data_IF_924656963899
#
_entry.id   IF_924656963899
#
_cell.length_a   1.000
_cell.length_b   1.000
_cell.length_c   1.000
_cell.angle_alpha   90.00
_cell.angle_beta   90.00
_cell.angle_gamma   90.00
#
_symmetry.space_group_name_H-M   'P 1'
#
loop_
_entity.id
_entity.type
_entity.pdbx_description
1 polymer ?
#
# COMPACT_ATOMS: atom_id res chain seq x y z
N UNK A 1 -5.70 14.97 -12.62
CA UNK A 1 -4.83 13.93 -12.96
C UNK A 1 -5.51 12.66 -12.37
N UNK A 2 -5.06 11.41 -13.25
CA UNK A 2 -5.61 10.00 -13.19
C UNK A 2 -4.96 9.61 -11.63
N UNK A 3 -5.36 9.09 -10.99
CA UNK A 3 -4.43 8.35 -10.09
C UNK A 3 -4.70 6.82 -10.24
N UNK A 4 -3.21 6.69 -10.55
CA UNK A 4 -3.05 4.88 -10.85
C UNK A 4 -3.26 4.31 -9.87
N UNK A 5 -3.56 3.53 -10.13
CA UNK A 5 -4.85 2.16 -9.74
C UNK A 5 -3.30 1.02 -8.99
N UNK A 6 -3.22 1.52 -7.74
CA UNK A 6 -2.34 0.31 -7.27
C UNK A 6 -3.08 -0.37 -5.84
N UNK A 7 -2.52 -0.82 -5.03
CA UNK A 7 -3.33 -2.22 -3.89
C UNK A 7 -1.93 -2.52 -3.53
N UNK A 8 -2.31 -2.67 -1.92
CA UNK A 8 -1.82 -3.13 -0.88
C UNK A 8 -1.04 -4.86 -1.32
N UNK A 9 -0.25 -5.01 -1.38
CA UNK A 9 0.57 -6.83 -1.71
C UNK A 9 1.42 -7.27 -0.39
N UNK A 10 0.82 -8.08 0.25
CA UNK A 10 1.62 -8.20 1.55
C UNK A 10 2.52 -10.13 1.14
N UNK A 11 3.54 -10.33 1.26
CA UNK A 11 4.07 -10.74 1.53
C UNK A 11 4.87 -11.26 2.37
N UNK A 12 4.82 -12.81 2.75
CA UNK A 12 5.27 -13.42 4.13
C UNK A 12 7.18 -13.81 2.94
N UNK A 13 8.04 -13.41 4.30
CA UNK A 13 9.41 -14.17 3.95
C UNK A 13 10.17 -14.22 5.05
N UNK A 14 10.67 -15.12 5.16
CA UNK A 14 11.51 -15.79 6.24
C UNK A 14 10.45 -15.15 7.75
N UNK A 15 9.41 -15.95 8.03
CA UNK A 15 8.13 -15.44 9.20
C UNK A 15 7.76 -14.28 9.28
N UNK A 16 8.65 -13.08 8.70
CA UNK A 16 8.18 -11.78 8.83
C UNK A 16 7.33 -11.36 7.39
N UNK A 17 6.13 -10.76 7.74
CA UNK A 17 5.07 -9.93 7.09
C UNK A 17 5.51 -8.69 6.39
N UNK A 18 5.75 -8.38 5.22
CA UNK A 18 5.92 -7.00 4.09
C UNK A 18 4.95 -6.77 3.14
N UNK A 19 5.12 -5.36 3.73
CA UNK A 19 3.71 -4.74 2.81
C UNK A 19 4.42 -3.94 1.87
N UNK A 20 3.87 -4.13 0.82
CA UNK A 20 4.38 -3.24 -0.67
C UNK A 20 3.35 -2.59 -1.48
N UNK A 21 3.36 -1.27 -1.91
CA UNK A 21 2.31 -0.83 -3.07
C UNK A 21 2.33 -1.42 -4.54
N UNK A 22 1.74 -2.49 -4.64
CA UNK A 22 1.91 -2.80 -6.42
C UNK A 22 0.85 -1.85 -7.39
N UNK A 23 1.18 -1.26 -8.15
CA UNK A 23 1.09 -0.73 -9.58
C UNK A 23 0.68 -1.45 -10.38
N UNK A 24 -0.07 -1.54 -11.24
CA UNK A 24 -1.09 -2.44 -12.56
C UNK A 24 -0.95 -1.14 -13.84
N UNK A 25 -0.29 -1.62 -14.55
CA UNK A 25 0.40 -0.75 -15.72
C UNK A 25 -0.32 -1.42 -16.49
N UNK A 26 -1.60 -1.02 -17.71
CA UNK A 26 -1.91 -1.35 -18.35
C UNK A 26 -0.88 -1.09 -19.67
N UNK A 27 -0.09 -1.66 -20.50
CA UNK A 27 1.00 -1.62 -21.50
C UNK A 27 0.66 -3.11 -22.91
N UNK A 28 0.33 -2.40 -23.78
CA UNK A 28 0.10 -3.39 -25.03
C UNK A 28 -0.84 -4.60 -24.92
N UNK A 29 -1.99 -4.43 -24.18
CA UNK A 29 -3.14 -5.44 -24.05
C UNK A 29 -2.59 -6.25 -22.60
N UNK A 30 -1.20 -6.05 -22.23
CA UNK A 30 -0.77 -6.59 -21.51
C UNK A 30 -0.99 -6.02 -19.87
N UNK A 31 -1.17 -6.91 -18.53
CA UNK A 31 -1.50 -5.78 -17.52
C UNK A 31 -0.18 -5.94 -16.88
N UNK A 32 1.13 -5.69 -16.63
CA UNK A 32 2.14 -5.97 -15.64
C UNK A 32 2.16 -4.70 -14.38
N UNK A 33 1.89 -5.47 -13.75
CA UNK A 33 1.89 -5.59 -12.22
C UNK A 33 3.48 -5.39 -11.20
N UNK A 34 3.92 -4.37 -10.95
CA UNK A 34 5.30 -4.14 -10.48
C UNK A 34 5.01 -3.58 -9.24
N UNK A 35 6.35 -3.83 -8.35
CA UNK A 35 6.19 -2.93 -7.02
C UNK A 35 6.80 -1.75 -7.08
N UNK A 36 5.73 -0.83 -6.70
CA UNK A 36 5.65 0.96 -6.98
C UNK A 36 7.08 1.15 -5.48
N UNK A 37 5.95 1.17 -4.22
CA UNK A 37 6.81 1.26 -2.98
C UNK A 37 7.06 -0.01 -1.46
N UNK A 38 8.07 0.11 -1.68
CA UNK A 38 8.53 -0.65 -0.28
C UNK A 38 8.24 -0.27 0.89
N UNK A 39 7.02 -0.01 1.91
CA UNK A 39 6.65 0.17 3.21
C UNK A 39 7.74 -0.57 4.19
N UNK A 40 7.49 -2.16 3.99
CA UNK A 40 8.51 -2.58 5.09
C UNK A 40 7.81 -3.58 6.14
N UNK A 41 8.03 -4.24 6.78
CA UNK A 41 7.82 -5.18 8.08
C UNK A 41 6.22 -4.43 8.20
N UNK A 42 5.34 -5.29 8.31
CA UNK A 42 4.08 -5.34 8.57
C UNK A 42 4.03 -4.67 9.79
N UNK A 43 4.71 -4.72 11.24
CA UNK A 43 4.58 -4.40 12.33
C UNK A 43 5.08 -2.87 12.40
N UNK A 44 6.36 -2.82 11.80
CA UNK A 44 6.57 -1.00 11.98
C UNK A 44 6.04 -0.57 10.62
N UNK A 45 4.84 -1.26 9.35
CA UNK A 45 4.60 -0.65 8.71
C UNK A 45 3.34 0.37 9.00
N UNK A 46 2.18 -0.23 10.18
CA UNK A 46 1.59 0.59 10.48
C UNK A 46 1.94 1.78 11.58
N UNK A 47 3.18 1.64 12.35
CA UNK A 47 3.68 2.68 12.72
C UNK A 47 3.77 4.07 12.03
N UNK A 48 4.89 3.72 10.97
CA UNK A 48 5.17 4.60 9.90
C UNK A 48 3.76 5.21 8.79
N UNK A 49 2.78 4.32 8.79
CA UNK A 49 1.82 4.47 8.08
C UNK A 49 1.08 6.00 8.83
N UNK A 50 0.34 5.95 10.56
CA UNK A 50 0.37 7.05 10.91
C UNK A 50 0.97 8.01 11.55
N UNK A 51 2.66 7.67 10.80
CA UNK A 51 3.30 8.63 11.32
C UNK A 51 3.20 9.75 10.13
N UNK A 52 3.06 8.87 8.55
CA UNK A 52 2.64 9.57 7.63
C UNK A 52 1.10 10.48 7.10
N UNK A 53 0.16 9.25 7.88
CA UNK A 53 -0.84 10.69 8.26
C UNK A 53 -1.14 11.25 8.36
N UNK A 54 -0.45 11.41 10.19
CA UNK A 54 0.23 12.83 10.69
C UNK A 54 0.86 14.28 10.45
N UNK A 55 2.00 13.54 9.78
CA UNK A 55 2.77 14.19 8.64
C UNK A 55 2.77 14.07 7.56
N UNK A 56 1.88 14.29 7.03
CA UNK A 56 1.38 14.31 5.35
C UNK A 56 2.03 14.96 4.14
N UNK A 57 2.41 16.17 4.96
CA UNK A 57 3.20 16.95 3.95
C UNK A 57 4.97 16.75 3.63
N UNK A 58 5.59 16.71 4.88
CA UNK A 58 6.98 16.19 5.10
C UNK A 58 7.27 14.93 5.50
N UNK A 59 6.37 13.80 5.36
CA UNK A 59 6.90 12.37 5.84
C UNK A 59 5.81 11.65 4.28
N UNK A 60 5.40 12.02 3.69
CA UNK A 60 4.27 11.69 2.71
C UNK A 60 5.91 11.42 1.43
N UNK A 61 5.65 10.19 0.87
CA UNK A 61 6.91 9.90 -0.19
C UNK A 61 6.16 11.02 -1.14
N UNK A 62 7.04 11.68 -1.97
CA UNK A 62 6.89 12.49 -2.77
C UNK A 62 6.42 11.70 -4.59
N UNK A 63 7.07 10.35 -4.57
CA UNK A 63 7.27 9.56 -5.75
C UNK A 63 5.57 9.18 -5.48
N UNK A 64 5.24 8.77 -4.08
CA UNK A 64 3.74 8.37 -4.12
C UNK A 64 2.70 9.86 -4.49
N UNK A 65 2.67 11.08 -4.02
CA UNK A 65 2.44 12.45 -4.20
C UNK A 65 2.13 12.21 -6.07
N UNK A 66 3.42 12.01 -6.62
CA UNK A 66 3.71 12.08 -7.95
C UNK A 66 2.88 10.87 -8.80
N UNK A 67 1.75 10.01 -8.21
CA UNK A 67 1.29 9.03 -8.98
C UNK A 67 -0.64 9.08 -8.39
N UNK A 68 -0.59 10.51 -8.34
CA UNK A 68 -1.74 11.21 -7.22
C UNK A 68 -1.84 10.36 -6.66
N UNK A 69 -1.54 9.86 -5.36
CA UNK A 69 -2.14 9.21 -4.02
C UNK A 69 -1.51 10.25 -2.93
N UNK A 70 -3.38 10.58 -2.38
CA UNK A 70 -3.62 11.31 -1.26
C UNK A 70 -3.68 11.08 0.04
N UNK A 71 -4.22 11.97 1.07
CA UNK A 71 -4.23 11.25 2.50
C UNK A 71 -5.45 10.55 2.26
N UNK A 72 -6.28 10.45 2.00
CA UNK A 72 -7.62 9.26 1.84
C UNK A 72 -7.09 8.32 1.74
N UNK A 73 -6.06 7.83 0.67
CA UNK A 73 -5.34 6.74 0.05
C UNK A 73 -4.56 5.67 1.06
N UNK A 74 -3.65 6.64 2.19
CA UNK A 74 -3.20 6.81 3.78
C UNK A 74 -4.09 6.35 3.88
N UNK A 75 -4.80 6.40 4.87
CA UNK A 75 -6.02 6.11 5.35
C UNK A 75 -6.80 5.20 5.12
N UNK A 76 -7.21 5.05 3.87
CA UNK A 76 -7.76 3.37 2.89
C UNK A 76 -6.81 2.64 3.63
N UNK A 77 -5.35 2.33 3.17
CA UNK A 77 -4.03 1.46 3.42
C UNK A 77 -4.01 0.93 5.65
N UNK A 78 -4.40 2.18 5.97
CA UNK A 78 -4.11 1.70 7.51
C UNK A 78 -5.47 0.93 7.67
N UNK A 79 -6.25 1.53 7.32
CA UNK A 79 -7.67 0.80 7.39
C UNK A 79 -7.21 -0.73 6.99
N UNK A 80 -6.87 -1.11 5.74
CA UNK A 80 -6.50 -2.20 5.46
C UNK A 80 -5.58 -2.92 5.91
N UNK A 81 -4.92 -2.45 6.14
CA UNK A 81 -4.11 -3.44 7.24
C UNK A 81 -4.50 -3.68 8.65
N UNK A 82 -4.56 -2.94 9.37
CA UNK A 82 -5.55 -3.15 10.57
C UNK A 82 -6.82 -4.34 10.45
N UNK A 83 -7.57 -3.96 9.65
CA UNK A 83 -9.05 -4.89 9.31
C UNK A 83 -8.86 -6.45 8.45
N UNK A 84 -7.53 -6.21 7.89
CA UNK A 84 -6.81 -6.94 7.11
C UNK A 84 -8.03 -7.47 5.92
N UNK A 85 -8.88 -6.26 5.25
CA UNK A 85 -9.76 -6.52 4.38
C UNK A 85 -9.30 -5.00 3.48
N UNK A 86 -9.10 -5.69 2.00
CA UNK A 86 -9.04 -4.72 1.04
C UNK A 86 -10.32 -3.54 0.75
N UNK A 87 -10.26 -2.47 0.96
CA UNK A 87 -11.03 -1.73 0.23
C UNK A 87 -11.86 -2.10 -0.88
N UNK A 88 -12.25 -2.93 -0.93
CA UNK A 88 -12.90 -4.11 -2.03
C UNK A 88 -13.61 -5.12 -1.09
N UNK A 89 -13.39 -5.18 0.55
CA UNK A 89 -13.91 -5.76 0.73
C UNK A 89 -13.10 -7.43 0.51
N UNK A 90 -11.95 -7.83 -0.33
CA UNK A 90 -11.32 -8.91 -0.17
C UNK A 90 -10.62 -8.97 0.84
N UNK A 91 -10.21 -10.15 1.46
CA UNK A 91 -9.67 -10.97 2.55
C UNK A 91 -7.97 -10.65 1.80
N UNK A 92 -7.67 -9.82 3.04
CA UNK A 92 -6.18 -9.92 2.45
C UNK A 92 -5.34 -10.84 3.81
N UNK A 93 -4.04 -11.15 2.75
CA UNK A 93 -3.76 -12.65 3.83
C UNK A 93 -2.64 -12.17 4.80
N UNK A 94 -3.20 -11.33 5.71
CA UNK A 94 -2.75 -10.55 6.87
C UNK A 94 -3.46 -11.65 7.79
N UNK A 95 -2.68 -13.00 8.42
CA UNK A 95 -3.44 -13.38 9.68
C UNK A 95 -4.09 -14.49 8.89
N UNK A 96 -3.55 -16.05 8.28
CA UNK A 96 -4.00 -16.52 8.53
C UNK A 96 -3.26 -17.89 7.06
N UNK A 97 -2.69 -19.39 7.37
CA UNK A 97 -3.06 -20.13 8.42
C UNK A 97 -1.63 -20.97 7.76
#
# INVERSE_FOLDING_TARGET
>A
MSQVAGFLKFVLAKEKRYVYLAVSEKRNKRVNTHIFYKFGQMEKVLESMYEMRDDFENKFPIELKEKGYDWEDINDWILSIETGFSKHGNKLITYGR
#
